data_IF_831743147886
#
_entry.id   IF_831743147886
#
_cell.length_a   1.000
_cell.length_b   1.000
_cell.length_c   1.000
_cell.angle_alpha   90.00
_cell.angle_beta   90.00
_cell.angle_gamma   90.00
#
_symmetry.space_group_name_H-M   'P 1'
#
loop_
_entity.id
_entity.type
_entity.pdbx_description
1 polymer ?
#
# COMPACT_ATOMS: atom_id res chain seq x y z
N UNK A 1 -1.59 -32.09 -9.75
CA UNK A 1 -0.06 -32.06 -10.21
C UNK A 1 0.37 -31.37 -8.42
N UNK A 2 1.23 -32.31 -8.17
CA UNK A 2 1.00 -31.65 -6.87
C UNK A 2 2.50 -30.54 -6.41
N UNK A 3 1.87 -29.44 -6.20
CA UNK A 3 2.03 -27.67 -5.63
C UNK A 3 3.49 -28.47 -4.61
N UNK A 4 4.68 -27.88 -5.12
CA UNK A 4 5.87 -28.10 -4.38
C UNK A 4 5.71 -26.96 -2.93
N UNK A 5 4.99 -26.98 -2.16
CA UNK A 5 5.09 -25.96 -1.41
C UNK A 5 6.07 -25.22 -0.67
N UNK A 6 7.07 -26.30 -1.04
CA UNK A 6 8.31 -25.93 -0.56
C UNK A 6 9.20 -24.87 -1.42
N UNK A 7 9.31 -24.86 -2.50
CA UNK A 7 9.49 -23.80 -3.61
C UNK A 7 8.95 -22.21 -3.57
N UNK A 8 7.30 -22.56 -2.94
CA UNK A 8 6.82 -21.02 -3.05
C UNK A 8 7.14 -20.20 -1.86
N UNK A 9 7.00 -21.23 -0.54
CA UNK A 9 7.77 -20.52 0.32
C UNK A 9 9.23 -19.80 0.32
N UNK A 10 10.36 -20.85 -0.40
CA UNK A 10 11.45 -20.08 -0.46
C UNK A 10 11.46 -18.88 -1.18
N UNK A 11 10.81 -19.36 -2.49
CA UNK A 11 10.50 -17.73 -3.05
C UNK A 11 9.87 -16.41 -2.80
N UNK A 12 8.86 -16.68 -1.73
CA UNK A 12 7.59 -15.37 -1.26
C UNK A 12 9.23 -14.76 0.00
N UNK A 13 9.56 -16.74 0.42
CA UNK A 13 10.96 -15.26 1.43
C UNK A 13 11.81 -14.92 0.85
N UNK A 14 12.42 -14.64 -0.56
CA UNK A 14 13.08 -14.09 -1.49
C UNK A 14 12.56 -12.94 -1.38
N UNK A 15 11.22 -12.80 -2.07
CA UNK A 15 10.47 -11.61 -2.73
C UNK A 15 10.63 -10.76 -1.79
N UNK A 16 10.30 -11.40 -0.40
CA UNK A 16 10.08 -10.71 0.98
C UNK A 16 10.96 -10.25 1.41
N UNK A 17 12.47 -10.66 1.58
CA UNK A 17 13.83 -10.02 2.11
C UNK A 17 14.08 -9.35 0.97
N UNK A 18 13.96 -8.92 0.51
CA UNK A 18 14.44 -8.04 -1.26
C UNK A 18 13.57 -6.78 -0.49
N UNK A 19 12.47 -6.74 -0.02
CA UNK A 19 11.51 -5.64 -0.12
C UNK A 19 11.85 -4.49 1.25
N UNK A 20 11.90 -3.57 1.50
CA UNK A 20 11.28 -2.75 2.54
C UNK A 20 10.16 -4.10 3.66
N UNK A 21 10.11 -3.72 4.43
CA UNK A 21 9.02 -4.16 5.19
C UNK A 21 7.66 -3.25 5.03
N UNK A 22 8.21 -1.91 5.53
CA UNK A 22 6.71 -1.22 4.90
C UNK A 22 6.74 -1.34 3.63
N UNK A 23 7.29 -1.88 2.54
CA UNK A 23 6.81 -1.59 1.12
C UNK A 23 6.38 -3.08 1.09
N UNK A 24 6.50 -4.15 1.32
CA UNK A 24 5.94 -4.91 1.33
C UNK A 24 4.76 -5.43 1.71
N UNK A 25 4.49 -4.94 3.14
CA UNK A 25 2.85 -4.36 3.66
C UNK A 25 2.24 -3.99 3.28
N UNK A 26 2.71 -2.82 2.50
CA UNK A 26 2.05 -1.83 1.77
C UNK A 26 1.52 -2.68 -0.05
N UNK A 27 2.41 -3.36 -0.57
CA UNK A 27 2.27 -3.93 -1.79
C UNK A 27 1.15 -5.04 -1.37
N UNK A 28 0.63 -6.07 -0.89
CA UNK A 28 0.10 -6.56 0.09
C UNK A 28 -1.21 -6.49 0.28
N UNK A 29 -1.13 -5.39 1.04
CA UNK A 29 -2.19 -4.41 1.20
C UNK A 29 -2.93 -3.72 0.32
N UNK A 30 -2.19 -3.25 -0.84
CA UNK A 30 -2.48 -2.45 -2.18
C UNK A 30 -3.14 -3.41 -2.95
N UNK A 31 -2.49 -4.79 -3.22
CA UNK A 31 -3.53 -6.05 -4.21
C UNK A 31 -5.25 -6.26 -3.51
N UNK A 32 -4.80 -6.66 -2.14
CA UNK A 32 -5.54 -6.99 -1.36
C UNK A 32 -7.24 -5.82 -1.57
N UNK A 33 -6.73 -4.81 -1.45
CA UNK A 33 -7.68 -3.57 -1.64
C UNK A 33 -7.99 -3.04 -2.81
N UNK A 34 -7.10 -3.28 -3.85
CA UNK A 34 -7.87 -3.18 -5.54
C UNK A 34 -8.70 -4.63 -5.53
N UNK A 35 -8.52 -5.94 -5.46
CA UNK A 35 -9.22 -7.18 -5.46
C UNK A 35 -10.23 -6.67 -4.92
N UNK A 36 -10.15 -6.29 -3.68
CA UNK A 36 -11.47 -6.37 -2.88
C UNK A 36 -12.49 -5.61 -3.32
N UNK A 37 -11.54 -4.23 -3.70
CA UNK A 37 -12.54 -2.87 -4.16
C UNK A 37 -13.46 -3.56 -5.78
N UNK A 38 -12.47 -4.11 -6.83
CA UNK A 38 -13.41 -4.71 -7.98
C UNK A 38 -14.21 -5.94 -7.44
N UNK A 39 -14.39 -6.74 -6.62
CA UNK A 39 -15.41 -7.26 -5.86
C UNK A 39 -16.46 -6.72 -5.39
N UNK A 40 -16.47 -5.64 -5.02
CA UNK A 40 -17.65 -5.07 -4.36
C UNK A 40 -18.28 -3.94 -5.06
N UNK A 41 -17.29 -3.26 -6.66
CA UNK A 41 -18.13 -2.59 -7.65
C UNK A 41 -18.80 -3.55 -8.83
N UNK A 42 -17.92 -4.66 -8.90
CA UNK A 42 -18.88 -5.67 -9.49
C UNK A 42 -20.08 -6.56 -9.30
N UNK A 43 -20.30 -6.75 -7.76
CA UNK A 43 -21.09 -7.14 -6.89
C UNK A 43 -21.39 -8.82 -6.86
N UNK A 44 -19.82 -9.00 -7.04
CA UNK A 44 -18.97 -10.32 -6.61
C UNK A 44 -19.56 -10.60 -4.95
N UNK A 45 -19.36 -9.04 -3.89
CA UNK A 45 -19.10 -9.00 -2.49
C UNK A 45 -20.23 -8.15 -2.19
N UNK A 46 -20.76 -7.96 -1.09
CA UNK A 46 -21.34 -6.89 -0.50
C UNK A 46 -20.70 -5.72 -0.02
N UNK A 47 -20.84 -4.58 -0.30
CA UNK A 47 -20.33 -3.36 -0.30
C UNK A 47 -20.60 -3.20 1.42
N UNK A 48 -18.98 -2.88 2.04
CA UNK A 48 -19.41 -2.41 3.64
C UNK A 48 -19.52 -0.92 3.98
N UNK A 49 -20.85 -0.81 4.35
CA UNK A 49 -21.66 0.70 4.53
C UNK A 49 -20.94 1.30 5.77
N UNK A 50 -20.95 3.08 5.72
CA UNK A 50 -20.74 3.64 6.73
C UNK A 50 -19.04 3.28 7.22
N UNK A 51 -19.22 3.95 8.82
CA UNK A 51 -18.28 3.53 9.50
C UNK A 51 -17.51 2.16 9.66
N UNK A 52 -18.10 1.33 9.30
CA UNK A 52 -18.00 0.12 9.47
C UNK A 52 -16.64 -0.70 8.21
N UNK A 53 -16.89 0.30 7.04
CA UNK A 53 -16.38 0.19 6.12
C UNK A 53 -14.43 0.31 6.07
N UNK A 54 -14.59 1.65 6.39
CA UNK A 54 -13.34 1.98 7.15
C UNK A 54 -12.80 1.52 7.88
N UNK A 55 -13.21 1.42 9.03
CA UNK A 55 -12.65 -0.04 10.36
C UNK A 55 -12.36 -1.33 9.31
N UNK A 56 -13.31 -1.70 8.90
CA UNK A 56 -12.23 -2.71 8.33
C UNK A 56 -11.48 -2.80 7.66
N UNK A 57 -10.91 -1.81 6.27
CA UNK A 57 -10.07 -1.45 5.72
C UNK A 57 -8.47 -1.67 6.77
N UNK A 58 -8.84 -0.31 7.77
CA UNK A 58 -7.60 -0.40 8.77
C UNK A 58 -7.78 -2.15 9.62
N UNK A 59 -8.01 -2.53 9.61
CA UNK A 59 -8.18 -3.81 10.38
C UNK A 59 -7.72 -4.72 9.57
N UNK A 60 -7.87 -5.19 8.24
CA UNK A 60 -7.30 -5.73 7.81
C UNK A 60 -5.83 -5.13 6.99
N UNK A 61 -5.63 -3.96 7.15
CA UNK A 61 -3.92 -3.46 7.06
C UNK A 61 -3.36 -4.04 8.19
N UNK A 62 -3.75 -3.72 9.18
CA UNK A 62 -3.78 -4.37 10.96
C UNK A 62 -3.21 -5.77 10.88
N UNK A 63 -4.31 -6.64 10.64
CA UNK A 63 -3.77 -7.82 10.37
C UNK A 63 -2.51 -8.56 9.39
N UNK A 64 -2.81 -7.77 8.39
CA UNK A 64 -1.31 -7.74 7.52
C UNK A 64 -0.09 -7.38 8.24
N UNK A 65 -0.24 -6.37 8.82
CA UNK A 65 1.02 -5.79 9.59
C UNK A 65 1.14 -6.67 10.33
N UNK A 66 0.50 -7.08 11.21
CA UNK A 66 0.73 -7.95 12.38
C UNK A 66 1.50 -9.48 12.02
N UNK A 67 0.64 -9.62 11.01
CA UNK A 67 1.16 -11.54 10.56
C UNK A 67 2.59 -10.87 9.92
N UNK A 68 2.75 -9.50 9.34
CA UNK A 68 4.50 -9.42 9.11
C UNK A 68 5.56 -9.44 10.74
N UNK A 69 4.76 -8.46 11.82
CA UNK A 69 5.75 -8.31 12.76
C UNK A 69 6.00 -9.76 13.80
N UNK A 70 4.94 -10.81 13.72
CA UNK A 70 5.11 -11.79 14.06
C UNK A 70 6.02 -12.63 13.66
N UNK A 71 5.93 -12.94 11.89
CA UNK A 71 7.06 -13.39 11.28
C UNK A 71 8.42 -12.34 11.13
N UNK A 72 8.38 -11.50 11.16
CA UNK A 72 9.91 -10.99 10.84
C UNK A 72 10.19 -9.49 11.44
N UNK A 73 9.81 -10.10 13.17
CA UNK A 73 10.64 -9.14 14.39
C UNK A 73 11.27 -8.19 13.85
N UNK A 74 12.39 -8.97 13.68
CA UNK A 74 14.10 -8.23 13.84
C UNK A 74 14.39 -7.60 13.19
N UNK A 75 13.72 -7.99 10.99
CA UNK A 75 13.64 -7.31 10.12
C UNK A 75 12.72 -6.15 9.89
N UNK A 76 11.47 -6.45 10.35
CA UNK A 76 10.59 -5.30 10.94
C UNK A 76 11.21 -4.15 11.38
N UNK A 77 11.61 -3.95 12.47
CA UNK A 77 12.23 -2.71 13.28
C UNK A 77 13.07 -2.43 13.06
N UNK A 78 14.33 -2.90 12.29
CA UNK A 78 15.73 -2.73 11.30
C UNK A 78 15.29 -2.13 9.91
N UNK A 79 14.70 -2.86 8.96
CA UNK A 79 14.10 -1.82 8.28
C UNK A 79 12.94 -0.81 8.40
N UNK A 80 12.18 -0.73 8.61
CA UNK A 80 11.49 0.13 9.16
C UNK A 80 12.03 1.39 9.78
N UNK A 81 13.45 1.40 11.30
CA UNK A 81 13.93 2.52 10.71
C UNK A 81 15.09 3.40 9.94
N UNK A 82 15.37 2.26 8.82
CA UNK A 82 16.26 2.55 7.89
C UNK A 82 15.13 3.29 6.62
N UNK A 83 14.02 3.34 6.61
CA UNK A 83 13.10 3.79 5.77
C UNK A 83 13.02 4.84 6.26
N UNK A 84 12.92 5.31 7.71
CA UNK A 84 12.19 6.87 8.06
C UNK A 84 13.54 7.48 7.90
N UNK A 85 15.09 6.58 7.79
CA UNK A 85 16.18 7.95 7.87
C UNK A 85 16.05 8.22 6.52
N UNK A 86 15.75 7.18 5.26
CA UNK A 86 15.40 7.28 3.96
C UNK A 86 14.56 8.92 3.27
N UNK A 87 13.53 8.30 4.29
CA UNK A 87 12.68 9.49 4.42
C UNK A 87 13.05 10.76 4.47
N UNK A 88 13.18 10.65 5.36
CA UNK A 88 14.05 12.02 6.33
C UNK A 88 14.89 12.73 5.42
N UNK A 89 16.10 11.86 4.95
CA UNK A 89 17.10 12.36 3.92
C UNK A 89 16.60 12.97 2.33
N UNK A 90 15.24 12.53 1.96
CA UNK A 90 14.61 13.21 1.11
C UNK A 90 13.45 12.25 0.23
N UNK A 91 12.48 12.37 0.23
CA UNK A 91 11.25 11.63 -0.11
C UNK A 91 11.82 11.67 -2.11
N UNK A 92 12.27 12.36 -2.25
CA UNK A 92 12.40 13.08 -3.86
C UNK A 92 12.97 11.74 -4.39
N UNK A 93 14.38 11.19 -3.44
CA UNK A 93 15.47 10.57 -3.99
C UNK A 93 15.02 8.92 -3.93
N UNK A 94 14.11 8.90 -2.51
CA UNK A 94 13.18 7.46 -2.08
C UNK A 94 12.41 7.24 -3.85
N UNK A 95 11.73 7.95 -4.04
CA UNK A 95 10.75 7.70 -5.07
C UNK A 95 11.71 7.61 -6.53
N UNK A 96 12.63 7.98 -6.87
CA UNK A 96 13.54 8.26 -8.04
C UNK A 96 14.16 6.70 -8.28
N UNK A 97 14.30 5.71 -7.03
CA UNK A 97 14.96 4.51 -6.96
C UNK A 97 14.10 3.73 -7.10
N UNK A 98 13.01 3.69 -6.24
CA UNK A 98 12.29 2.59 -6.26
C UNK A 98 10.19 3.09 -6.23
N UNK A 99 10.35 3.26 -7.98
CA UNK A 99 8.83 3.37 -8.10
C UNK A 99 8.50 2.35 -7.77
N UNK A 100 8.02 1.51 -7.65
CA UNK A 100 6.55 0.55 -7.15
C UNK A 100 6.67 0.69 -5.92
N UNK A 101 7.97 0.76 -5.01
CA UNK A 101 7.37 0.46 -3.64
C UNK A 101 6.97 1.80 -3.24
N UNK A 102 7.38 3.15 -4.05
CA UNK A 102 7.12 4.25 -3.24
C UNK A 102 5.38 4.55 -3.99
N UNK A 103 4.68 3.79 -4.94
CA UNK A 103 3.65 4.00 -5.19
C UNK A 103 2.88 3.22 -4.50
N UNK A 104 3.43 2.02 -4.10
CA UNK A 104 2.30 1.04 -3.46
C UNK A 104 2.29 1.60 -1.56
N UNK A 105 3.61 2.31 -1.04
CA UNK A 105 3.61 3.10 0.39
C UNK A 105 2.34 4.40 0.33
N UNK A 106 2.46 4.88 -0.68
CA UNK A 106 1.75 6.33 -1.07
C UNK A 106 0.58 6.10 -1.51
N UNK A 107 0.06 4.77 -2.05
CA UNK A 107 -1.58 4.66 -2.13
C UNK A 107 -1.74 3.79 -0.36
N UNK A 108 -1.14 3.26 -0.15
CA UNK A 108 -1.32 2.65 1.62
C UNK A 108 -1.45 3.96 2.29
N UNK A 109 -0.56 4.78 2.36
CA UNK A 109 -0.75 5.77 3.30
C UNK A 109 -1.99 6.36 2.86
N UNK A 110 -2.42 7.25 1.86
CA UNK A 110 -3.27 8.04 1.17
C UNK A 110 -4.94 6.90 1.78
N UNK A 111 -4.88 6.11 1.79
CA UNK A 111 -5.60 4.93 2.20
C UNK A 111 -6.19 4.82 3.67
N UNK A 112 -5.34 4.90 4.30
CA UNK A 112 -4.93 5.05 6.07
C UNK A 112 -5.79 7.16 6.29
N UNK A 113 -5.11 7.53 5.84
CA UNK A 113 -5.62 8.66 6.13
C UNK A 113 -6.88 9.06 5.55
N UNK A 114 -7.35 8.72 4.52
CA UNK A 114 -8.96 8.70 4.43
C UNK A 114 -9.82 7.51 5.34
N UNK A 115 -8.86 6.53 5.73
CA UNK A 115 -9.43 5.79 6.77
C UNK A 115 -9.82 6.21 8.08
N UNK A 116 -8.58 7.21 8.67
CA UNK A 116 -9.14 8.15 9.59
C UNK A 116 -9.96 8.91 9.43
N UNK A 117 -9.75 9.92 8.82
CA UNK A 117 -11.01 10.79 8.78
C UNK A 117 -12.14 10.45 8.27
N UNK A 118 -12.32 9.39 7.62
CA UNK A 118 -13.38 8.73 7.59
C UNK A 118 -14.35 8.13 9.04
N UNK A 119 -13.60 7.66 9.91
CA UNK A 119 -13.97 7.36 10.80
C UNK A 119 -14.02 8.09 12.11
N UNK A 120 -13.39 9.39 12.04
CA UNK A 120 -13.85 10.58 12.96
C UNK A 120 -14.69 11.46 12.90
N UNK A 121 -15.51 11.28 11.87
CA UNK A 121 -16.41 12.09 11.24
C UNK A 121 -16.50 13.30 11.06
N UNK A 122 -14.74 13.90 10.55
CA UNK A 122 -14.75 15.09 9.45
C UNK A 122 -15.50 15.04 8.53
N UNK A 123 -15.99 14.21 8.01
CA UNK A 123 -16.29 13.73 6.16
C UNK A 123 -17.77 13.30 6.59
N UNK A 124 -18.88 13.58 5.77
CA UNK A 124 -20.24 12.68 5.28
C UNK A 124 -19.76 12.13 4.58
N UNK A 125 -18.88 11.07 4.60
CA UNK A 125 -18.17 10.01 3.69
C UNK A 125 -19.77 8.98 3.54
N UNK A 126 -20.58 8.83 2.88
CA UNK A 126 -21.36 7.80 2.38
C UNK A 126 -19.85 6.79 2.10
N UNK A 127 -20.18 5.40 2.87
CA UNK A 127 -19.59 4.11 2.55
C UNK A 127 -19.82 3.61 1.59
N UNK A 128 -19.80 2.35 1.56
CA UNK A 128 -20.44 1.36 0.51
C UNK A 128 -19.83 1.33 -0.76
N UNK A 129 -20.18 1.00 -2.08
CA UNK A 129 -19.79 0.82 -3.25
C UNK A 129 -18.97 2.51 -3.73
N UNK A 130 -19.21 3.63 -3.48
CA UNK A 130 -18.94 4.95 -3.76
C UNK A 130 -17.55 5.00 -3.26
N UNK A 131 -16.90 4.53 -2.13
CA UNK A 131 -15.90 4.61 -1.38
C UNK A 131 -14.93 3.71 -2.28
N UNK A 132 -15.37 2.03 -2.41
CA UNK A 132 -14.99 1.78 -3.69
C UNK A 132 -14.50 1.87 -4.31
N UNK A 133 -14.97 2.30 -5.50
CA UNK A 133 -15.08 2.98 -6.69
C UNK A 133 -13.90 4.25 -6.72
N UNK A 134 -13.78 5.43 -5.41
CA UNK A 134 -12.79 6.07 -4.95
C UNK A 134 -11.66 5.32 -5.00
N UNK A 135 -11.45 4.23 -4.01
CA UNK A 135 -10.17 3.33 -3.67
C UNK A 135 -9.55 2.95 -5.29
N UNK A 136 -10.43 2.58 -6.20
CA UNK A 136 -10.14 2.02 -7.57
C UNK A 136 -9.83 3.28 -8.62
N UNK A 137 -10.33 4.52 -7.68
CA UNK A 137 -9.30 5.46 -9.34
C UNK A 137 -8.34 6.02 -8.32
N UNK A 138 -8.35 6.10 -7.16
CA UNK A 138 -6.81 6.63 -6.12
C UNK A 138 -5.62 5.87 -6.78
N UNK A 139 -5.94 4.87 -7.03
CA UNK A 139 -4.40 3.93 -7.38
C UNK A 139 -4.31 3.99 -8.81
N UNK A 140 -4.81 4.54 -9.88
CA UNK A 140 -4.39 5.07 -11.35
C UNK A 140 -3.75 6.50 -11.02
N UNK A 141 -4.63 7.15 -10.18
CA UNK A 141 -4.09 8.60 -10.16
C UNK A 141 -2.69 8.55 -9.03
N UNK A 142 -2.54 7.30 -8.20
CA UNK A 142 -1.35 8.15 -7.55
C UNK A 142 0.15 6.88 -8.25
N UNK A 143 -1.01 6.01 -9.14
CA UNK A 143 0.41 6.09 -10.03
C UNK A 143 0.81 6.63 -11.17
N UNK A 144 -0.07 8.00 -11.35
CA UNK A 144 0.33 9.03 -12.32
C UNK A 144 1.15 10.05 -11.79
N UNK A 145 0.97 10.19 -10.87
CA UNK A 145 1.51 11.47 -9.79
C UNK A 145 2.98 11.10 -9.96
N UNK A 146 2.93 9.49 -9.29
CA UNK A 146 4.67 9.10 -9.31
C UNK A 146 5.23 9.08 -10.89
N UNK A 147 4.91 8.51 -11.43
CA UNK A 147 5.22 8.74 -13.06
C UNK A 147 5.55 10.42 -13.06
N UNK A 148 4.77 11.09 -12.97
CA UNK A 148 4.77 12.68 -13.33
C UNK A 148 6.26 12.82 -12.11
N UNK A 149 6.21 12.55 -11.13
CA UNK A 149 7.20 13.55 -9.89
C UNK A 149 8.50 12.56 -10.45
N UNK A 150 8.63 11.40 -11.57
CA UNK A 150 9.99 10.79 -11.86
C UNK A 150 10.61 11.67 -13.30
N UNK A 151 9.14 11.86 -14.18
CA UNK A 151 9.39 12.99 -15.23
C UNK A 151 10.20 13.62 -14.83
N UNK A 152 9.41 14.53 -14.14
CA UNK A 152 9.83 15.89 -13.64
C UNK A 152 11.39 16.23 -13.00
N UNK A 153 11.75 15.21 -11.99
CA UNK A 153 13.12 14.81 -11.42
C UNK A 153 14.38 14.38 -12.26
N UNK A 154 13.66 14.13 -13.77
CA UNK A 154 14.75 13.84 -14.64
C UNK A 154 15.09 15.00 -15.41
N UNK A 155 14.30 16.38 -15.69
CA UNK A 155 14.64 17.35 -16.02
C UNK A 155 15.12 18.37 -15.10
N UNK A 156 16.00 17.70 -14.15
CA UNK A 156 16.34 18.57 -13.26
C UNK A 156 17.86 18.56 -13.35
N UNK A 157 18.53 17.32 -13.19
CA UNK A 157 19.39 16.76 -13.57
C UNK A 157 20.27 17.37 -14.88
N UNK A 158 21.63 18.12 -14.83
CA UNK A 158 22.43 18.59 -15.03
C UNK A 158 23.24 17.87 -15.79
N UNK A 159 22.76 17.72 -17.53
CA UNK A 159 24.15 17.12 -18.39
C UNK A 159 25.27 17.22 -18.22
N UNK A 160 26.06 16.61 -17.02
CA UNK A 160 27.67 16.41 -16.86
C UNK A 160 27.70 15.81 -18.60
#
# INVERSE_FOLDING_TARGET
>A
MPFRAPKVISALKRFFSEKNAVAGVSDAFLIVTVINSVMMVTGLDTPKEGRFAYVHLLLRLGILTGIWFVFYFSYTITSTKEFFRDLQAGIGRYIRHNVYDAIAITYTSLVVLLCVAGSTGLFPLHGGRVLYQGLLLLFPAVCMGILVTKVLGKKDEPKT
#
